data_IF_124120546481
#
_entry.id   IF_124120546481
#
_cell.length_a   1.000
_cell.length_b   1.000
_cell.length_c   1.000
_cell.angle_alpha   90.00
_cell.angle_beta   90.00
_cell.angle_gamma   90.00
#
_symmetry.space_group_name_H-M   'P 1'
#
loop_
_entity.id
_entity.type
_entity.pdbx_description
1 polymer ?
#
# COMPACT_ATOMS: atom_id res chain seq x y z
N UNK A 1 19.06 49.70 -14.92
CA UNK A 1 17.69 50.99 -15.20
C UNK A 1 16.42 50.61 -14.31
N UNK A 2 16.49 50.58 -12.75
CA UNK A 2 15.74 51.01 -12.11
C UNK A 2 14.18 51.13 -12.34
N UNK A 3 13.30 50.40 -11.66
CA UNK A 3 12.00 51.42 -10.55
C UNK A 3 11.81 50.31 -9.45
N UNK A 4 11.61 50.68 -8.75
CA UNK A 4 10.99 50.54 -7.43
C UNK A 4 9.10 50.78 -7.22
N UNK A 5 8.60 50.10 -7.00
CA UNK A 5 7.60 50.82 -6.69
C UNK A 5 7.34 49.96 -5.18
N UNK A 6 7.19 50.99 -4.14
CA UNK A 6 6.60 50.25 -2.54
C UNK A 6 5.13 51.25 -2.71
N UNK A 7 4.10 50.43 -2.24
CA UNK A 7 3.07 51.09 -1.23
C UNK A 7 2.30 50.03 -0.58
N UNK A 8 2.13 49.81 0.50
CA UNK A 8 1.73 50.76 1.42
C UNK A 8 0.68 50.42 2.05
N UNK A 9 1.02 50.01 3.96
CA UNK A 9 0.71 48.69 4.92
C UNK A 9 -0.89 49.96 4.90
N UNK A 10 -1.74 49.75 5.12
CA UNK A 10 -3.31 49.64 5.72
C UNK A 10 -3.56 48.79 7.35
N UNK A 11 -3.22 48.88 8.33
CA UNK A 11 -3.86 48.46 9.29
C UNK A 11 -4.78 48.80 9.50
N UNK A 12 -6.03 48.17 9.67
CA UNK A 12 -7.55 49.06 10.34
C UNK A 12 -8.05 47.44 11.13
N UNK A 13 -7.55 48.35 12.77
CA UNK A 13 -8.20 47.58 13.89
C UNK A 13 -9.28 47.92 14.33
N UNK A 14 -10.42 47.40 14.09
CA UNK A 14 -12.01 47.82 14.80
C UNK A 14 -12.58 46.57 15.01
N UNK A 15 -12.49 46.20 16.31
CA UNK A 15 -13.72 45.65 17.46
C UNK A 15 -13.88 44.32 16.96
N UNK A 16 -13.97 43.70 18.27
CA UNK A 16 -14.85 42.86 19.19
C UNK A 16 -16.05 43.05 19.75
N UNK A 17 -16.88 42.27 19.13
CA UNK A 17 -17.58 42.02 20.32
C UNK A 17 -17.79 39.64 20.23
N UNK A 18 -18.01 40.00 21.43
CA UNK A 18 -18.86 38.64 22.40
C UNK A 18 -19.70 37.75 21.12
N UNK A 19 -19.41 36.29 21.13
CA UNK A 19 -20.11 35.82 20.51
C UNK A 19 -19.87 34.24 21.13
N UNK A 20 -19.61 33.65 22.68
CA UNK A 20 -19.79 33.17 22.87
C UNK A 20 -21.08 32.37 23.48
N UNK A 21 -21.26 31.37 23.14
CA UNK A 21 -22.62 30.53 22.88
C UNK A 21 -22.86 30.09 21.65
N UNK A 22 -22.24 29.54 21.40
CA UNK A 22 -23.23 28.49 20.32
C UNK A 22 -22.41 27.44 19.67
N UNK A 23 -21.69 26.40 20.83
CA UNK A 23 -20.69 25.41 20.06
C UNK A 23 -20.99 24.41 20.43
N UNK A 24 -22.43 23.93 21.03
CA UNK A 24 -22.09 22.62 21.65
C UNK A 24 -22.98 21.26 20.54
N UNK A 25 -23.79 21.55 19.95
CA UNK A 25 -24.19 20.85 19.24
C UNK A 25 -23.42 20.68 17.66
N UNK A 26 -23.30 21.20 17.69
CA UNK A 26 -22.10 20.92 16.13
C UNK A 26 -21.16 19.56 16.09
N UNK A 27 -20.18 19.71 17.23
CA UNK A 27 -19.01 18.81 17.44
C UNK A 27 -19.70 17.58 17.55
N UNK A 28 -20.78 16.91 17.96
CA UNK A 28 -21.38 15.86 18.28
C UNK A 28 -22.14 15.32 16.75
N UNK A 29 -22.72 16.19 15.93
CA UNK A 29 -23.07 15.58 14.55
C UNK A 29 -21.66 15.44 13.49
N UNK A 30 -20.02 16.39 14.42
CA UNK A 30 -19.28 16.09 13.19
C UNK A 30 -18.48 14.62 13.56
N UNK A 31 -18.56 14.42 15.09
CA UNK A 31 -18.54 13.40 15.45
C UNK A 31 -18.87 11.82 14.84
N UNK A 32 -20.08 11.75 14.80
CA UNK A 32 -20.73 10.55 14.54
C UNK A 32 -20.80 10.46 12.75
N UNK A 33 -20.54 11.41 12.11
CA UNK A 33 -20.02 11.47 10.63
C UNK A 33 -18.59 10.86 10.86
N UNK A 34 -17.83 11.47 11.06
CA UNK A 34 -16.46 10.89 10.93
C UNK A 34 -16.13 9.45 11.47
N UNK A 35 -16.93 8.93 12.40
CA UNK A 35 -16.91 7.86 12.69
C UNK A 35 -17.17 6.39 11.61
N UNK A 36 -18.55 6.94 10.89
CA UNK A 36 -18.85 6.64 10.17
C UNK A 36 -18.26 6.10 8.81
N UNK A 37 -17.29 7.44 8.23
CA UNK A 37 -16.15 7.58 7.18
C UNK A 37 -15.25 6.59 7.55
N UNK A 38 -14.66 6.67 8.90
CA UNK A 38 -13.63 5.90 9.48
C UNK A 38 -13.76 4.19 8.92
N UNK A 39 -15.09 3.74 9.83
CA UNK A 39 -15.41 2.90 9.47
C UNK A 39 -15.78 1.94 7.69
N UNK A 40 -16.14 2.70 6.89
CA UNK A 40 -15.89 2.45 5.38
C UNK A 40 -14.61 2.32 5.29
N UNK A 41 -14.06 3.43 5.36
CA UNK A 41 -12.83 3.72 4.74
C UNK A 41 -12.03 2.30 5.41
N UNK A 42 -11.84 2.29 6.69
CA UNK A 42 -11.28 0.58 7.32
C UNK A 42 -11.74 -0.55 6.39
N UNK A 43 -12.94 -1.12 6.40
CA UNK A 43 -13.72 -2.23 5.95
C UNK A 43 -13.40 -2.20 4.13
N UNK A 44 -13.52 -1.03 3.48
CA UNK A 44 -12.90 -0.94 2.00
C UNK A 44 -11.20 -1.54 2.21
N UNK A 45 -10.69 -0.71 3.26
CA UNK A 45 -8.85 -1.37 3.16
C UNK A 45 -8.83 -2.52 3.20
N UNK A 46 -9.88 -3.12 4.22
CA UNK A 46 -9.37 -4.65 4.56
C UNK A 46 -9.70 -5.57 3.68
N UNK A 47 -11.17 -5.30 3.12
CA UNK A 47 -11.38 -5.91 2.03
C UNK A 47 -10.49 -6.26 0.63
N UNK A 48 -9.62 -5.27 0.25
CA UNK A 48 -9.11 -4.95 -0.82
C UNK A 48 -7.56 -5.40 -0.33
N UNK A 49 -7.25 -5.44 1.25
CA UNK A 49 -6.13 -6.40 1.32
C UNK A 49 -6.38 -8.14 1.27
N UNK A 50 -7.36 -8.86 1.88
CA UNK A 50 -8.05 -9.73 1.24
C UNK A 50 -8.05 -10.30 0.04
N UNK A 51 -8.25 -9.32 -1.05
CA UNK A 51 -8.60 -10.00 -2.31
C UNK A 51 -6.92 -9.92 -2.54
N UNK A 52 -6.13 -8.98 -3.00
CA UNK A 52 -4.75 -9.10 -2.78
C UNK A 52 -3.91 -9.97 -2.15
N UNK A 53 -3.82 -10.41 -0.99
CA UNK A 53 -3.26 -11.05 -0.63
C UNK A 53 -3.50 -12.95 -1.41
N UNK A 54 -4.89 -13.26 -1.61
CA UNK A 54 -4.85 -14.31 -2.52
C UNK A 54 -4.54 -14.59 -3.58
N UNK A 55 -4.32 -12.93 -4.74
CA UNK A 55 -3.40 -13.00 -6.14
C UNK A 55 -2.30 -13.14 -5.51
N UNK A 56 -1.60 -12.64 -4.96
CA UNK A 56 0.04 -12.61 -4.11
C UNK A 56 0.13 -13.99 -3.20
N UNK A 57 -0.76 -14.88 -2.88
CA UNK A 57 -0.52 -15.90 -2.17
C UNK A 57 -0.38 -17.58 -3.74
N UNK A 58 -1.28 -17.30 -4.88
CA UNK A 58 -1.13 -18.11 -5.94
C UNK A 58 -0.18 -17.38 -7.14
N UNK A 59 1.00 -16.12 -6.74
CA UNK A 59 1.70 -15.71 -6.86
C UNK A 59 2.94 -16.27 -6.96
N UNK A 60 3.05 -16.22 -5.13
CA UNK A 60 4.18 -16.80 -4.29
C UNK A 60 4.41 -18.42 -5.05
N UNK A 61 3.09 -19.42 -4.54
CA UNK A 61 2.73 -20.74 -5.31
C UNK A 61 3.74 -21.05 -6.69
N UNK A 62 2.79 -20.12 -7.67
CA UNK A 62 3.33 -20.45 -8.68
C UNK A 62 4.80 -20.07 -9.00
N UNK A 63 5.51 -19.37 -8.37
CA UNK A 63 7.00 -19.11 -8.39
C UNK A 63 8.11 -19.81 -7.48
N UNK A 64 7.23 -20.16 -6.43
CA UNK A 64 7.71 -21.50 -5.89
C UNK A 64 8.06 -23.08 -6.76
N UNK A 65 6.70 -23.32 -7.29
CA UNK A 65 6.64 -24.15 -8.46
C UNK A 65 7.94 -24.02 -9.22
N UNK A 66 7.70 -22.71 -10.50
CA UNK A 66 8.66 -22.20 -11.13
C UNK A 66 9.91 -22.86 -10.91
N UNK A 67 10.53 -22.50 -9.92
CA UNK A 67 11.68 -22.52 -9.00
C UNK A 67 12.17 -23.99 -8.63
N UNK A 68 10.73 -24.72 -8.31
CA UNK A 68 11.37 -26.42 -8.46
C UNK A 68 11.23 -26.67 -9.81
N UNK A 69 10.97 -26.72 -11.06
CA UNK A 69 11.24 -26.97 -12.27
C UNK A 69 9.33 -27.92 -12.60
N UNK A 70 8.67 -27.64 -11.88
CA UNK A 70 6.80 -28.26 -11.77
C UNK A 70 6.19 -27.22 -12.39
N UNK A 71 6.76 -26.22 -12.91
CA UNK A 71 5.83 -24.98 -14.18
C UNK A 71 7.14 -24.63 -14.82
N UNK A 72 6.30 -24.64 -16.35
CA UNK A 72 7.00 -23.94 -17.33
C UNK A 72 6.94 -22.56 -17.64
N UNK A 73 7.87 -22.17 -18.15
CA UNK A 73 8.65 -20.66 -18.00
C UNK A 73 7.71 -19.93 -18.53
N UNK A 74 7.00 -20.60 -19.57
CA UNK A 74 5.85 -19.85 -20.75
C UNK A 74 4.24 -19.37 -19.33
N UNK A 75 3.99 -20.78 -18.98
CA UNK A 75 2.79 -20.90 -18.27
C UNK A 75 3.19 -19.56 -16.52
N UNK A 76 4.44 -19.45 -16.20
CA UNK A 76 4.72 -18.80 -15.19
C UNK A 76 4.52 -17.40 -15.76
N UNK A 77 4.60 -17.09 -17.00
CA UNK A 77 4.98 -15.58 -17.38
C UNK A 77 3.91 -15.18 -17.76
N UNK A 78 2.63 -15.97 -18.38
CA UNK A 78 1.40 -15.81 -18.15
C UNK A 78 0.75 -15.58 -16.90
N UNK A 79 0.99 -16.67 -16.09
CA UNK A 79 -0.28 -16.25 -14.05
C UNK A 79 0.98 -14.25 -13.45
N UNK A 80 1.93 -14.32 -14.13
CA UNK A 80 2.85 -13.07 -13.60
C UNK A 80 1.82 -11.97 -14.08
N UNK A 81 2.00 -11.76 -15.53
CA UNK A 81 0.89 -10.85 -16.17
C UNK A 81 -0.02 -10.57 -15.83
N UNK A 82 -1.12 -11.59 -15.70
CA UNK A 82 -2.74 -11.52 -15.14
C UNK A 82 -2.48 -10.77 -13.61
N UNK A 83 -1.46 -11.48 -12.96
CA UNK A 83 -1.50 -11.00 -11.73
C UNK A 83 -0.71 -9.56 -11.46
N UNK A 84 0.17 -8.96 -12.37
CA UNK A 84 0.66 -7.60 -12.58
C UNK A 84 -0.44 -6.68 -12.37
N UNK A 85 -1.63 -7.43 -13.47
CA UNK A 85 -2.71 -6.41 -14.02
C UNK A 85 -3.45 -6.46 -12.90
N UNK A 86 -3.97 -6.92 -12.00
CA UNK A 86 -4.59 -6.90 -10.83
C UNK A 86 -3.70 -6.07 -9.84
N UNK A 87 -2.46 -6.50 -9.69
CA UNK A 87 -1.78 -5.57 -8.43
C UNK A 87 -2.17 -4.21 -8.75
N UNK A 88 -1.39 -3.90 -10.18
CA UNK A 88 -1.24 -2.24 -10.82
C UNK A 88 -3.07 -1.51 -10.71
N UNK A 89 -4.23 -2.56 -10.74
CA UNK A 89 -5.39 -1.94 -10.90
C UNK A 89 -5.92 -1.79 -9.23
N UNK A 90 -5.63 -2.91 -8.33
CA UNK A 90 -5.12 -2.18 -6.84
C UNK A 90 -4.79 -1.43 -6.11
N UNK A 91 -3.53 -1.01 -6.92
CA UNK A 91 -2.77 -0.01 -6.69
C UNK A 91 -2.82 1.51 -6.94
N UNK A 92 -3.64 1.92 -8.13
CA UNK A 92 -4.36 2.84 -8.65
C UNK A 92 -5.54 3.19 -7.88
N UNK A 93 -6.35 2.35 -7.45
CA UNK A 93 -7.56 2.44 -6.89
C UNK A 93 -7.14 2.67 -5.56
N UNK A 94 -6.45 2.41 -4.85
CA UNK A 94 -5.66 2.86 -3.63
C UNK A 94 -5.13 3.78 -3.33
N UNK A 95 -4.16 4.53 -4.73
CA UNK A 95 -3.90 6.08 -4.75
C UNK A 95 -5.11 6.94 -4.99
N UNK A 96 -6.34 6.61 -5.70
CA UNK A 96 -7.80 7.26 -5.82
C UNK A 96 -8.20 7.42 -4.74
N UNK A 97 -7.72 6.70 -3.13
CA UNK A 97 -8.24 6.59 -2.20
C UNK A 97 -7.70 7.64 -1.15
N UNK A 98 -8.69 8.71 -0.41
CA UNK A 98 -8.63 9.37 0.03
C UNK A 98 -8.54 8.63 1.73
N UNK A 99 -7.24 9.37 2.29
CA UNK A 99 -6.81 8.15 3.30
C UNK A 99 -7.23 9.29 4.72
N UNK A 100 -8.19 8.61 5.54
CA UNK A 100 -8.29 9.48 6.63
C UNK A 100 -7.25 9.58 7.82
N UNK A 101 -6.53 11.07 8.33
CA UNK A 101 -5.22 11.38 9.47
C UNK A 101 -4.86 9.98 10.34
N UNK A 102 -6.48 9.27 10.83
CA UNK A 102 -6.08 7.92 11.52
C UNK A 102 -5.40 6.93 10.95
N UNK A 103 -5.94 6.35 9.53
CA UNK A 103 -5.53 5.50 9.14
C UNK A 103 -4.37 5.74 7.91
N UNK A 104 -3.88 6.71 7.67
CA UNK A 104 -2.90 7.27 6.67
C UNK A 104 -1.36 6.18 6.60
N UNK A 105 -1.32 5.73 8.16
CA UNK A 105 -0.37 5.55 8.54
C UNK A 105 -0.24 3.48 7.82
N UNK A 106 -1.08 3.22 7.73
CA UNK A 106 -1.60 2.04 7.52
C UNK A 106 -1.96 1.72 5.61
N UNK A 107 -2.32 2.93 4.93
CA UNK A 107 -2.40 3.10 3.48
C UNK A 107 -1.24 3.27 3.23
N UNK A 108 -0.28 4.14 3.72
CA UNK A 108 1.07 3.84 3.49
C UNK A 108 1.81 2.34 3.26
N UNK A 109 1.42 2.23 4.30
CA UNK A 109 2.14 0.45 4.28
C UNK A 109 1.40 -0.34 3.73
N UNK A 110 0.36 -0.41 3.07
CA UNK A 110 -0.37 -1.05 2.21
C UNK A 110 0.19 -0.55 0.58
N UNK A 111 0.68 0.10 0.25
CA UNK A 111 1.18 1.09 -0.56
C UNK A 111 2.61 -0.14 -0.89
N UNK A 112 3.43 0.32 0.37
CA UNK A 112 4.68 -0.14 0.20
C UNK A 112 4.66 -1.61 0.25
N UNK A 113 3.70 -2.56 0.54
CA UNK A 113 3.35 -3.80 0.34
C UNK A 113 3.23 -4.32 -1.03
N UNK A 114 2.44 -3.36 -1.88
CA UNK A 114 1.69 -3.54 -3.07
C UNK A 114 3.09 -3.44 -4.32
N UNK A 115 3.89 -2.55 -4.16
CA UNK A 115 5.11 -2.10 -4.53
C UNK A 115 6.25 -3.31 -4.67
N UNK A 116 6.13 -3.71 -3.19
CA UNK A 116 7.10 -5.35 -2.84
C UNK A 116 6.73 -6.17 -4.03
N UNK A 117 5.49 -6.20 -3.49
CA UNK A 117 4.73 -7.84 -4.45
C UNK A 117 4.82 -7.33 -6.25
N UNK A 118 5.02 -6.26 -6.61
CA UNK A 118 5.03 -5.86 -8.07
C UNK A 118 6.63 -6.11 -8.22
N UNK A 119 7.79 -5.74 -7.42
CA UNK A 119 9.31 -5.91 -7.58
C UNK A 119 9.48 -7.97 -7.77
N UNK A 120 8.84 -8.03 -7.17
CA UNK A 120 8.55 -9.95 -6.95
C UNK A 120 8.10 -10.49 -8.52
N UNK A 121 7.49 -9.70 -8.67
CA UNK A 121 6.76 -10.14 -10.40
C UNK A 121 7.75 -9.91 -11.62
N UNK A 122 8.60 -8.65 -11.37
CA UNK A 122 9.57 -7.73 -12.18
C UNK A 122 11.00 -8.32 -11.77
N UNK A 123 11.28 -8.98 -10.64
CA UNK A 123 12.29 -9.91 -10.36
C UNK A 123 12.06 -10.93 -11.60
N UNK A 124 10.78 -11.98 -10.96
CA UNK A 124 10.85 -13.33 -11.74
C UNK A 124 10.18 -13.38 -12.83
N UNK A 125 10.17 -12.51 -13.62
CA UNK A 125 10.15 -12.20 -15.29
C UNK A 125 11.55 -11.87 -16.04
N UNK A 126 12.31 -11.15 -15.16
CA UNK A 126 13.78 -10.93 -15.32
C UNK A 126 14.53 -12.71 -15.69
N UNK A 127 13.58 -13.40 -14.58
CA UNK A 127 14.71 -14.51 -14.22
C UNK A 127 14.06 -15.31 -15.60
N UNK A 128 12.74 -15.45 -15.98
CA UNK A 128 11.88 -15.86 -17.03
C UNK A 128 12.55 -15.60 -18.52
N UNK A 129 13.01 -14.32 -18.39
CA UNK A 129 13.92 -14.04 -19.45
C UNK A 129 14.82 -14.22 -19.78
N UNK A 130 16.02 -14.74 -19.42
CA UNK A 130 17.13 -14.93 -19.32
C UNK A 130 16.82 -16.86 -19.27
N UNK A 131 15.77 -17.46 -19.13
CA UNK A 131 16.07 -18.83 -19.24
C UNK A 131 15.78 -19.19 -20.61
N UNK A 132 15.14 -18.01 -21.39
CA UNK A 132 14.60 -18.07 -22.55
C UNK A 132 15.72 -18.09 -23.52
N UNK A 133 17.08 -17.33 -23.46
CA UNK A 133 17.67 -16.95 -24.00
C UNK A 133 18.99 -18.03 -24.65
N UNK A 134 18.91 -18.62 -25.55
CA UNK A 134 19.87 -19.25 -26.18
C UNK A 134 21.61 -19.29 -25.31
N UNK A 135 21.95 -18.19 -25.26
CA UNK A 135 23.02 -18.11 -23.82
C UNK A 135 22.73 -16.85 -23.08
N UNK A 136 23.10 -17.06 -22.04
CA UNK A 136 23.13 -16.23 -20.93
C UNK A 136 24.50 -14.79 -20.61
N UNK A 137 24.10 -14.18 -20.48
CA UNK A 137 25.05 -12.89 -20.78
C UNK A 137 25.82 -12.69 -19.79
N UNK A 138 27.16 -12.57 -19.46
CA UNK A 138 27.68 -12.74 -18.41
C UNK A 138 27.48 -12.11 -17.17
N UNK A 139 27.58 -11.06 -17.21
CA UNK A 139 26.80 -9.31 -16.10
C UNK A 139 25.63 -10.13 -15.44
N UNK A 140 24.67 -11.35 -16.47
CA UNK A 140 23.36 -11.43 -15.27
C UNK A 140 23.59 -12.96 -14.50
N UNK A 141 23.02 -13.18 -13.42
CA UNK A 141 23.02 -14.08 -12.80
C UNK A 141 22.39 -15.00 -13.08
N UNK A 142 22.56 -16.30 -12.12
CA UNK A 142 21.43 -17.19 -12.74
C UNK A 142 20.13 -17.10 -12.38
N UNK A 143 19.17 -17.65 -13.59
CA UNK A 143 17.69 -17.52 -13.31
C UNK A 143 17.11 -18.38 -12.09
N UNK A 144 17.53 -19.19 -11.42
CA UNK A 144 17.16 -19.33 -10.36
C UNK A 144 17.48 -18.51 -9.30
N UNK A 145 18.42 -17.43 -9.02
CA UNK A 145 18.50 -16.35 -8.29
C UNK A 145 17.51 -15.65 -8.04
N UNK A 146 17.28 -14.85 -9.62
CA UNK A 146 16.03 -14.35 -9.72
C UNK A 146 14.92 -14.66 -9.19
N UNK A 147 14.35 -16.04 -9.26
CA UNK A 147 12.85 -17.21 -9.07
C UNK A 147 12.98 -16.61 -7.47
N UNK A 148 14.18 -17.41 -7.04
CA UNK A 148 14.19 -17.27 -5.41
C UNK A 148 13.76 -15.90 -5.03
N UNK A 149 14.62 -14.45 -5.12
CA UNK A 149 14.24 -13.55 -5.29
C UNK A 149 13.17 -12.68 -5.18
N UNK A 150 12.71 -13.20 -6.63
CA UNK A 150 11.15 -12.91 -6.34
C UNK A 150 9.87 -13.63 -5.94
N UNK A 151 10.09 -15.01 -5.41
CA UNK A 151 9.48 -15.43 -4.29
C UNK A 151 9.63 -14.77 -2.81
N UNK A 152 10.52 -14.83 -2.91
CA UNK A 152 11.06 -13.66 -1.15
C UNK A 152 10.41 -12.48 -0.84
N UNK A 153 10.36 -11.61 -1.86
CA UNK A 153 9.69 -10.69 -2.53
C UNK A 153 7.84 -10.83 -1.89
N UNK A 154 7.56 -11.73 -2.69
CA UNK A 154 6.04 -12.16 -2.80
C UNK A 154 5.81 -12.67 -1.35
N UNK A 155 6.05 -13.82 -0.96
CA UNK A 155 6.00 -14.14 0.63
C UNK A 155 6.11 -13.25 1.58
N UNK A 156 7.08 -12.40 1.46
CA UNK A 156 7.33 -11.08 2.66
C UNK A 156 5.78 -10.13 2.26
N UNK A 157 5.26 -9.86 0.95
CA UNK A 157 4.18 -9.15 0.90
C UNK A 157 3.38 -9.88 1.33
N UNK A 158 3.24 -11.06 1.13
CA UNK A 158 1.85 -11.97 1.96
C UNK A 158 1.62 -11.49 3.14
N UNK A 159 2.97 -11.72 4.11
CA UNK A 159 2.96 -11.88 5.35
C UNK A 159 2.49 -10.33 6.19
N UNK A 160 3.19 -9.67 5.34
CA UNK A 160 2.94 -7.97 5.51
C UNK A 160 1.21 -7.45 5.28
N UNK A 161 0.96 -7.92 4.44
CA UNK A 161 -0.35 -8.12 3.89
C UNK A 161 -1.42 -8.51 5.27
N UNK A 162 -1.56 -9.74 5.52
CA UNK A 162 -1.98 -10.51 6.94
C UNK A 162 -1.54 -10.14 8.11
N UNK A 163 -0.74 -9.26 8.36
CA UNK A 163 -0.54 -8.43 9.11
C UNK A 163 -1.38 -6.89 9.39
N UNK A 164 -1.22 -6.47 8.49
CA UNK A 164 -2.12 -5.60 7.78
C UNK A 164 -3.90 -5.37 8.09
N UNK A 165 -4.15 -6.74 7.58
CA UNK A 165 -5.57 -7.28 7.79
C UNK A 165 -5.94 -7.71 9.14
N UNK A 166 -4.58 -7.65 10.38
CA UNK A 166 -5.18 -7.93 11.88
C UNK A 166 -4.88 -7.04 12.27
N UNK A 167 -3.92 -5.53 12.01
CA UNK A 167 -4.24 -4.57 12.73
C UNK A 167 -5.71 -4.21 12.19
N UNK A 168 -6.36 -3.70 10.88
CA UNK A 168 -7.08 -3.41 10.59
C UNK A 168 -8.54 -3.52 11.59
N UNK A 169 -8.74 -5.48 11.29
CA UNK A 169 -9.52 -5.78 12.25
C UNK A 169 -9.33 -5.31 13.86
N UNK A 170 -8.23 -5.43 14.10
CA UNK A 170 -8.46 -4.83 15.87
C UNK A 170 -8.28 -3.49 16.26
N UNK A 171 -8.18 -2.77 15.25
CA UNK A 171 -8.25 -0.80 14.92
C UNK A 171 -9.92 -0.82 15.73
N UNK A 172 -9.45 0.43 16.31
CA UNK A 172 -10.94 1.01 17.04
C UNK A 172 -10.81 2.48 16.59
N UNK A 173 -11.88 3.45 16.16
CA UNK A 173 -11.86 4.56 16.04
C UNK A 173 -11.43 5.32 17.48
N UNK A 174 -10.26 6.39 17.09
CA UNK A 174 -10.59 7.40 18.21
C UNK A 174 -8.41 6.63 18.85
N UNK A 175 -7.98 5.84 18.66
CA UNK A 175 -6.61 5.68 18.61
C UNK A 175 -6.11 5.70 17.66
N UNK A 176 -5.19 6.32 17.71
CA UNK A 176 -3.98 6.06 16.44
C UNK A 176 -3.74 4.42 15.79
N UNK A 177 -3.14 4.33 14.69
CA UNK A 177 -2.90 3.22 13.89
C UNK A 177 -1.63 2.79 14.38
N UNK A 178 -0.56 3.79 14.38
CA UNK A 178 0.98 3.69 14.56
C UNK A 178 0.91 3.18 15.82
N UNK A 179 0.24 3.50 17.07
CA UNK A 179 0.31 2.40 18.36
C UNK A 179 0.04 1.38 18.04
N UNK A 180 -0.30 0.48 17.86
CA UNK A 180 -1.06 -1.00 16.95
C UNK A 180 0.18 -1.23 16.04
N UNK A 181 0.68 -0.59 14.78
CA UNK A 181 1.84 -1.32 14.14
C UNK A 181 3.23 -0.85 15.13
N UNK A 182 3.95 0.17 15.99
CA UNK A 182 4.58 -0.04 16.20
C UNK A 182 4.78 -1.39 18.00
N UNK A 183 3.92 -1.52 18.56
CA UNK A 183 3.76 -2.43 19.23
C UNK A 183 3.85 -3.80 18.92
N UNK A 184 3.79 -4.43 17.99
CA UNK A 184 3.89 -5.48 17.25
C UNK A 184 5.32 -5.85 16.58
N UNK A 185 5.91 -4.41 15.93
CA UNK A 185 6.97 -4.38 15.54
C UNK A 185 7.77 -4.83 16.50
N UNK A 186 7.84 -4.78 17.63
CA UNK A 186 8.55 -4.98 18.92
C UNK A 186 8.56 -6.17 19.61
N UNK A 187 7.79 -6.72 18.99
CA UNK A 187 7.56 -8.44 19.56
C UNK A 187 7.78 -9.54 18.77
N UNK A 188 8.81 -9.15 17.84
CA UNK A 188 8.92 -10.01 16.42
C UNK A 188 10.73 -9.88 16.37
#
# INVERSE_FOLDING_TARGET
MVMRLLVGLAVALTGAPAAWFRGGRGRRRRRFGHGKELATYRNELFERTQRIDTVVAGLADSVDALRRRELEVDDALERLSAAEDELDLAAEELRGMLAPEELHALHVEYEATLERALRGIVTTERGCGITRLPHRPPEDEEPFIYYKRGHSNLVHARLRMQELAEILLAWEPGKPAEASVSARLHRT
#
